data_IF_770586434261
#
_entry.id   IF_770586434261
#
_cell.length_a   1.000
_cell.length_b   1.000
_cell.length_c   1.000
_cell.angle_alpha   90.00
_cell.angle_beta   90.00
_cell.angle_gamma   90.00
#
_symmetry.space_group_name_H-M   'P 1'
#
loop_
_entity.id
_entity.type
_entity.pdbx_description
1 polymer ?
#
# COMPACT_ATOMS: atom_id res chain seq x y z
N UNK A 1 -24.48 28.49 44.69
CA UNK A 1 -25.94 28.26 44.58
C UNK A 1 -26.14 29.84 45.22
N UNK A 2 -26.65 30.77 43.91
CA UNK A 2 -27.35 32.16 44.41
C UNK A 2 -28.84 32.23 43.64
N UNK A 3 -29.45 32.07 44.49
CA UNK A 3 -31.22 32.47 44.13
C UNK A 3 -31.70 33.31 43.20
N UNK A 4 -32.53 32.95 42.04
CA UNK A 4 -33.23 33.87 41.17
C UNK A 4 -34.11 34.38 41.15
N UNK A 5 -35.17 34.77 42.37
CA UNK A 5 -35.97 34.47 42.89
C UNK A 5 -36.18 36.39 43.91
N UNK A 6 -35.89 37.40 43.64
CA UNK A 6 -36.04 38.70 44.32
C UNK A 6 -35.80 39.95 43.06
N UNK A 7 -36.70 40.37 41.74
CA UNK A 7 -37.21 41.12 41.82
C UNK A 7 -38.58 41.68 41.38
N UNK A 8 -39.05 41.18 42.41
CA UNK A 8 -41.18 41.70 41.94
C UNK A 8 -41.49 43.28 42.89
N UNK A 9 -41.70 44.12 42.40
CA UNK A 9 -42.91 45.11 43.08
C UNK A 9 -41.97 46.23 44.21
N UNK A 10 -42.23 47.39 43.13
CA UNK A 10 -42.67 48.34 43.73
C UNK A 10 -42.88 49.86 42.23
N UNK A 11 -43.75 49.12 41.57
CA UNK A 11 -44.22 50.66 40.82
C UNK A 11 -45.57 50.34 41.24
N UNK A 12 -46.10 51.13 42.25
CA UNK A 12 -47.76 51.51 42.07
C UNK A 12 -46.98 53.18 42.50
N UNK A 13 -47.88 53.90 40.96
CA UNK A 13 -47.54 55.30 41.11
C UNK A 13 -47.66 55.95 39.83
N UNK A 14 -48.89 56.64 39.41
CA UNK A 14 -49.07 56.88 38.24
C UNK A 14 -48.84 57.17 36.92
N UNK A 15 -49.75 56.92 36.25
CA UNK A 15 -49.39 57.22 34.90
C UNK A 15 -49.29 56.44 33.68
N UNK A 16 -50.23 55.77 32.91
CA UNK A 16 -50.32 55.34 31.83
C UNK A 16 -49.67 55.42 30.69
N UNK A 17 -48.82 55.02 30.68
CA UNK A 17 -47.78 54.66 28.77
C UNK A 17 -46.43 53.86 29.26
N UNK A 18 -47.03 52.10 29.79
CA UNK A 18 -45.53 51.58 29.74
C UNK A 18 -46.10 50.00 29.91
N UNK A 19 -47.24 49.89 29.27
CA UNK A 19 -47.17 47.97 29.33
C UNK A 19 -47.09 48.03 27.72
N UNK A 20 -47.43 48.62 26.53
CA UNK A 20 -47.48 48.23 25.16
C UNK A 20 -45.79 48.54 25.10
N UNK A 21 -45.31 50.14 25.37
CA UNK A 21 -43.73 49.73 24.62
C UNK A 21 -42.99 48.99 25.48
N UNK A 22 -43.21 48.35 26.88
CA UNK A 22 -42.14 47.22 27.29
C UNK A 22 -42.63 45.91 26.89
N UNK A 23 -43.94 45.58 26.15
CA UNK A 23 -44.36 44.28 25.53
C UNK A 23 -43.93 44.49 24.00
N UNK A 24 -43.38 45.82 23.34
CA UNK A 24 -43.10 46.05 21.95
C UNK A 24 -41.36 46.07 22.23
N UNK A 25 -40.66 46.29 23.33
CA UNK A 25 -39.25 45.78 23.57
C UNK A 25 -39.19 44.66 23.81
N UNK A 26 -39.84 44.12 24.40
CA UNK A 26 -39.66 42.40 24.85
C UNK A 26 -39.74 41.79 23.55
N UNK A 27 -40.76 42.17 22.90
CA UNK A 27 -40.47 41.14 21.37
C UNK A 27 -39.52 41.49 20.77
N UNK A 28 -39.60 42.94 20.14
CA UNK A 28 -37.83 43.50 19.33
C UNK A 28 -36.50 42.00 19.77
N UNK A 29 -36.68 42.29 21.30
CA UNK A 29 -35.32 41.96 21.98
C UNK A 29 -35.54 40.44 21.50
N UNK A 30 -36.77 39.68 21.60
CA UNK A 30 -36.95 37.60 20.92
C UNK A 30 -36.93 37.87 19.96
N UNK A 31 -37.01 38.65 19.01
CA UNK A 31 -37.06 38.29 17.65
C UNK A 31 -35.42 38.77 16.97
N UNK A 32 -35.12 39.57 18.06
CA UNK A 32 -33.36 39.74 17.65
C UNK A 32 -32.53 38.55 18.17
N UNK A 33 -33.08 37.96 19.37
CA UNK A 33 -32.35 36.50 19.62
C UNK A 33 -33.17 35.22 19.43
N UNK A 34 -33.98 35.43 18.45
CA UNK A 34 -34.50 34.06 17.50
C UNK A 34 -33.47 34.06 15.90
N UNK A 35 -33.45 35.22 15.75
CA UNK A 35 -32.61 34.77 14.90
C UNK A 35 -31.25 35.08 14.89
N UNK A 36 -30.69 35.81 15.45
CA UNK A 36 -29.39 34.71 15.98
C UNK A 36 -29.17 33.38 17.00
N UNK A 37 -29.69 33.03 17.75
CA UNK A 37 -30.22 31.96 17.15
C UNK A 37 -30.13 30.97 16.44
N UNK A 38 -30.84 31.18 15.44
CA UNK A 38 -31.33 30.36 14.32
C UNK A 38 -30.01 30.89 13.35
N UNK A 39 -29.35 32.36 13.30
CA UNK A 39 -28.38 31.98 12.56
C UNK A 39 -27.16 31.20 13.21
N UNK A 40 -26.80 31.15 14.62
CA UNK A 40 -25.78 30.77 14.77
C UNK A 40 -26.22 29.11 14.80
N UNK A 41 -27.28 28.54 15.12
CA UNK A 41 -27.75 27.22 14.33
C UNK A 41 -27.46 27.06 12.70
N UNK A 42 -27.62 27.65 11.91
CA UNK A 42 -27.26 27.47 11.00
C UNK A 42 -25.88 27.24 10.43
N UNK A 43 -24.99 28.32 11.04
CA UNK A 43 -23.51 28.45 11.07
C UNK A 43 -22.94 26.79 11.69
N UNK A 44 -23.28 26.76 12.82
CA UNK A 44 -22.91 25.42 13.26
C UNK A 44 -23.54 23.86 12.42
N UNK A 45 -24.70 24.03 11.64
CA UNK A 45 -25.02 23.25 10.82
C UNK A 45 -24.17 23.41 9.21
N UNK A 46 -24.11 24.35 8.90
CA UNK A 46 -23.04 24.43 8.31
C UNK A 46 -21.47 23.87 8.13
N UNK A 47 -20.68 24.47 9.35
CA UNK A 47 -19.44 23.46 10.11
C UNK A 47 -19.61 22.24 10.03
N UNK A 48 -20.98 21.38 10.53
CA UNK A 48 -20.89 20.30 10.71
C UNK A 48 -21.05 19.13 9.27
N UNK A 49 -21.74 19.79 8.33
CA UNK A 49 -21.81 19.58 7.14
C UNK A 49 -20.03 19.38 6.62
N UNK A 50 -19.43 20.39 6.88
CA UNK A 50 -18.39 21.01 5.97
C UNK A 50 -17.16 19.63 6.68
N UNK A 51 -17.76 19.83 8.22
CA UNK A 51 -16.26 18.57 8.98
C UNK A 51 -16.85 17.12 8.16
N UNK A 52 -18.14 16.81 8.15
CA UNK A 52 -18.62 14.97 7.78
C UNK A 52 -18.20 15.33 6.11
N UNK A 53 -17.65 15.78 5.69
CA UNK A 53 -17.34 16.39 4.21
C UNK A 53 -15.67 16.09 3.94
N UNK A 54 -15.38 16.26 5.03
CA UNK A 54 -13.56 16.49 5.65
C UNK A 54 -13.25 14.80 5.90
N UNK A 55 -14.16 14.41 6.61
CA UNK A 55 -13.98 12.77 7.37
C UNK A 55 -14.57 12.23 6.08
N UNK A 56 -15.18 12.17 5.55
CA UNK A 56 -15.28 11.19 3.93
C UNK A 56 -14.75 11.48 2.80
N UNK A 57 -13.64 12.52 2.81
CA UNK A 57 -12.51 12.77 2.00
C UNK A 57 -11.10 12.15 2.56
N UNK A 58 -10.84 12.03 3.76
CA UNK A 58 -9.94 11.93 4.42
C UNK A 58 -9.94 10.17 4.48
N UNK A 59 -11.25 9.66 4.62
CA UNK A 59 -11.36 8.11 4.75
C UNK A 59 -11.40 7.39 3.01
N UNK A 60 -11.81 8.43 1.99
CA UNK A 60 -11.56 7.94 0.66
C UNK A 60 -9.81 7.94 0.91
N UNK A 61 -8.93 8.99 0.80
CA UNK A 61 -7.64 9.10 0.95
C UNK A 61 -7.09 7.89 1.51
N UNK A 62 -7.51 7.72 2.90
CA UNK A 62 -6.78 6.63 3.68
C UNK A 62 -7.39 5.56 2.97
N UNK A 63 -8.10 5.10 2.39
CA UNK A 63 -8.71 3.83 1.91
C UNK A 63 -7.96 3.52 0.73
N UNK A 64 -7.69 4.97 0.12
CA UNK A 64 -7.15 4.41 -1.36
C UNK A 64 -5.23 4.44 -0.72
N UNK A 65 -4.54 4.97 0.19
CA UNK A 65 -3.62 4.95 0.43
C UNK A 65 -3.38 3.40 0.88
N UNK A 66 -4.53 2.90 1.69
CA UNK A 66 -4.14 1.07 1.86
C UNK A 66 -4.39 0.44 0.43
N UNK A 67 -4.91 0.91 -0.46
CA UNK A 67 -4.92 -0.06 -1.33
C UNK A 67 -3.42 0.14 -2.58
N UNK A 68 -2.98 1.54 -2.39
CA UNK A 68 -1.67 1.51 -3.01
C UNK A 68 -0.82 0.48 -2.28
N UNK A 69 -0.82 0.96 -1.13
CA UNK A 69 -0.28 -0.22 0.02
C UNK A 69 -0.22 -1.23 -0.67
N UNK A 70 -1.25 -1.99 -0.27
CA UNK A 70 -1.44 -3.40 -0.94
C UNK A 70 -0.62 -3.76 -1.50
N UNK A 71 -1.23 -2.89 -3.15
CA UNK A 71 -0.72 -3.49 -4.45
C UNK A 71 1.06 -3.35 -4.60
N UNK A 72 1.33 -2.48 -3.44
CA UNK A 72 2.93 -2.64 -3.38
C UNK A 72 3.57 -4.04 -2.92
N UNK A 73 3.13 -4.20 -2.04
CA UNK A 73 3.77 -5.49 -1.12
C UNK A 73 3.37 -6.47 -2.20
N UNK A 74 2.24 -6.95 -2.70
CA UNK A 74 1.73 -7.58 -3.31
C UNK A 74 3.08 -8.09 -4.33
N UNK A 75 3.71 -6.86 -5.06
CA UNK A 75 4.56 -6.62 -6.33
C UNK A 75 6.30 -7.23 -5.76
N UNK A 76 6.30 -6.52 -4.68
CA UNK A 76 7.60 -7.06 -3.93
C UNK A 76 7.64 -8.42 -3.31
N UNK A 77 6.42 -9.29 -3.12
CA UNK A 77 6.24 -10.80 -2.67
C UNK A 77 6.26 -11.39 -4.11
N UNK A 78 5.93 -10.92 -5.38
CA UNK A 78 6.09 -11.71 -6.38
C UNK A 78 7.93 -11.37 -6.85
N UNK A 79 8.60 -10.19 -7.00
CA UNK A 79 9.71 -10.08 -7.48
C UNK A 79 10.73 -10.84 -6.30
N UNK A 80 10.12 -10.89 -4.82
CA UNK A 80 11.24 -11.73 -3.90
C UNK A 80 10.74 -13.89 -4.68
N UNK A 81 9.77 -13.90 -4.92
CA UNK A 81 9.50 -15.01 -5.44
C UNK A 81 10.33 -15.88 -6.91
N UNK A 82 10.26 -14.61 -7.52
CA UNK A 82 11.09 -14.97 -9.12
C UNK A 82 12.92 -14.72 -8.52
N UNK A 83 13.21 -14.09 -7.34
CA UNK A 83 14.37 -14.67 -6.67
C UNK A 83 14.65 -15.85 -6.39
N UNK A 84 13.16 -16.33 -5.48
CA UNK A 84 13.42 -17.48 -4.70
C UNK A 84 13.82 -18.72 -5.71
N UNK A 85 12.66 -18.17 -7.17
CA UNK A 85 12.63 -19.52 -8.12
C UNK A 85 14.37 -19.17 -8.58
N UNK A 86 14.72 -18.50 -9.22
CA UNK A 86 16.59 -17.82 -9.70
C UNK A 86 16.90 -19.03 -8.98
N UNK A 87 17.20 -19.04 -7.19
CA UNK A 87 17.99 -19.73 -6.35
C UNK A 87 17.39 -21.11 -6.81
N UNK A 88 16.30 -21.56 -6.84
CA UNK A 88 16.13 -23.13 -6.79
C UNK A 88 16.39 -23.42 -8.32
N UNK A 89 16.12 -22.55 -9.44
CA UNK A 89 16.40 -23.62 -11.02
C UNK A 89 18.77 -23.28 -10.78
N UNK A 90 19.07 -22.32 -10.06
CA UNK A 90 20.34 -22.38 -9.74
C UNK A 90 20.82 -23.83 -9.21
N UNK A 91 20.26 -24.35 -8.17
CA UNK A 91 19.97 -25.62 -7.38
C UNK A 91 20.10 -26.61 -8.28
N UNK A 92 18.86 -26.53 -9.03
CA UNK A 92 18.42 -27.97 -9.52
C UNK A 92 19.17 -28.09 -10.91
N UNK A 93 19.75 -26.97 -11.54
CA UNK A 93 21.53 -27.26 -12.38
C UNK A 93 21.84 -28.05 -11.83
N UNK A 94 22.62 -28.26 -10.46
CA UNK A 94 23.56 -28.82 -9.74
C UNK A 94 23.15 -30.06 -9.99
N UNK A 95 21.95 -30.94 -9.70
CA UNK A 95 21.04 -32.18 -9.79
C UNK A 95 21.68 -33.00 -10.73
N UNK A 96 21.90 -34.15 -10.17
CA UNK A 96 21.99 -35.31 -11.26
C UNK A 96 20.27 -35.85 -11.64
N UNK A 97 20.57 -36.32 -12.82
CA UNK A 97 19.12 -36.74 -13.51
C UNK A 97 18.32 -37.69 -12.48
N UNK A 98 16.94 -38.10 -12.53
CA UNK A 98 16.16 -38.53 -11.33
C UNK A 98 16.50 -40.01 -12.03
N UNK A 99 16.14 -40.92 -11.21
CA UNK A 99 16.37 -42.55 -10.96
C UNK A 99 15.79 -43.40 -12.56
N UNK A 100 14.90 -42.60 -13.04
CA UNK A 100 13.98 -42.82 -14.43
C UNK A 100 14.77 -42.47 -15.48
N UNK A 101 15.79 -41.56 -15.25
CA UNK A 101 16.67 -40.95 -16.28
C UNK A 101 15.85 -39.62 -17.11
N UNK A 102 14.96 -39.20 -15.88
CA UNK A 102 14.62 -37.70 -16.88
C UNK A 102 15.63 -37.05 -16.33
N UNK A 103 15.91 -36.40 -16.92
CA UNK A 103 17.26 -34.58 -16.62
C UNK A 103 15.97 -33.87 -15.77
N UNK A 104 16.99 -33.26 -14.50
CA UNK A 104 16.33 -32.12 -13.69
C UNK A 104 17.27 -31.13 -14.64
N UNK A 105 16.91 -30.63 -15.72
CA UNK A 105 17.22 -29.27 -16.04
C UNK A 105 17.02 -28.42 -15.54
N UNK A 106 17.75 -26.85 -15.65
CA UNK A 106 17.43 -25.67 -15.06
C UNK A 106 16.35 -25.34 -16.70
N UNK A 107 15.75 -25.84 -17.08
CA UNK A 107 14.26 -25.08 -17.77
C UNK A 107 13.42 -24.88 -16.99
N UNK A 108 13.06 -25.46 -15.91
CA UNK A 108 11.66 -24.78 -14.69
C UNK A 108 12.48 -24.88 -13.75
N UNK A 109 12.07 -23.25 -12.45
CA UNK A 109 12.33 -24.38 -11.16
C UNK A 109 11.19 -25.21 -10.63
N UNK A 110 11.61 -25.98 -9.64
CA UNK A 110 10.42 -27.06 -9.16
C UNK A 110 9.30 -26.47 -8.59
N UNK A 111 9.34 -24.84 -8.41
CA UNK A 111 8.40 -24.63 -7.31
C UNK A 111 6.97 -24.33 -8.67
N UNK A 112 6.71 -25.47 -9.04
CA UNK A 112 5.03 -25.75 -10.02
C UNK A 112 4.13 -25.24 -9.28
N UNK A 113 3.64 -24.13 -9.45
CA UNK A 113 2.30 -23.15 -9.41
C UNK A 113 1.99 -24.02 -11.16
N UNK A 114 1.00 -25.00 -11.63
CA UNK A 114 0.67 -24.95 -13.17
C UNK A 114 0.57 -23.99 -13.91
N UNK A 115 1.00 -23.19 -13.79
CA UNK A 115 0.92 -22.09 -15.00
C UNK A 115 1.47 -21.70 -16.36
N UNK A 116 0.85 -21.69 -17.25
CA UNK A 116 1.37 -21.84 -18.79
C UNK A 116 2.65 -20.81 -19.06
N UNK A 117 3.81 -21.62 -19.42
CA UNK A 117 4.76 -20.63 -19.58
C UNK A 117 4.71 -19.64 -19.81
N UNK A 118 3.83 -19.23 -21.29
CA UNK A 118 3.75 -18.15 -21.33
C UNK A 118 3.00 -16.83 -20.53
N UNK A 119 2.28 -17.53 -19.22
CA UNK A 119 1.82 -16.54 -18.40
C UNK A 119 2.82 -16.48 -17.90
N UNK A 120 3.91 -17.37 -17.49
CA UNK A 120 5.09 -17.18 -16.63
C UNK A 120 5.88 -15.98 -17.02
N UNK A 121 5.92 -15.86 -18.71
CA UNK A 121 6.73 -14.98 -19.15
C UNK A 121 5.79 -13.45 -19.43
N UNK A 122 5.05 -13.27 -19.50
CA UNK A 122 4.10 -12.47 -19.33
C UNK A 122 4.48 -11.67 -17.71
N UNK A 123 4.37 -12.10 -17.09
CA UNK A 123 4.11 -12.05 -15.70
C UNK A 123 5.64 -11.57 -15.00
N UNK A 124 6.64 -12.26 -15.96
CA UNK A 124 7.61 -11.89 -15.88
C UNK A 124 8.65 -10.45 -15.65
N UNK A 125 8.11 -10.25 -17.37
CA UNK A 125 7.93 -8.76 -17.72
C UNK A 125 7.35 -7.86 -17.54
N UNK A 126 6.11 -8.09 -16.67
CA UNK A 126 5.20 -7.18 -15.99
C UNK A 126 6.43 -6.79 -14.49
N UNK A 127 6.51 -7.82 -13.72
CA UNK A 127 7.21 -7.71 -12.47
C UNK A 127 8.68 -7.01 -12.42
N UNK A 128 9.12 -7.27 -13.74
CA UNK A 128 10.56 -6.09 -14.09
C UNK A 128 10.05 -4.96 -14.68
N UNK A 129 9.11 -4.89 -15.03
CA UNK A 129 8.76 -3.21 -15.28
C UNK A 129 8.06 -2.49 -14.19
N UNK A 130 7.56 -3.20 -12.99
CA UNK A 130 7.08 -3.19 -12.03
C UNK A 130 8.48 -2.74 -11.13
N UNK A 131 9.13 -3.69 -11.18
CA UNK A 131 10.75 -3.31 -10.32
C UNK A 131 11.16 -1.69 -10.67
N UNK A 132 11.13 -1.22 -11.77
CA UNK A 132 11.65 -0.04 -12.75
C UNK A 132 10.75 0.72 -11.68
N UNK A 133 9.31 0.87 -11.53
CA UNK A 133 8.65 2.09 -10.90
C UNK A 133 8.95 1.91 -9.12
N UNK A 134 9.22 0.81 -8.85
CA UNK A 134 10.01 0.99 -6.74
C UNK A 134 11.20 1.66 -7.16
N UNK A 135 12.29 0.92 -8.19
CA UNK A 135 13.49 1.73 -7.91
C UNK A 135 14.27 1.18 -9.28
N UNK A 136 15.30 2.17 -9.90
CA UNK A 136 15.65 1.88 -10.68
C UNK A 136 17.24 0.81 -10.25
N UNK A 137 17.34 0.58 -8.84
CA UNK A 137 17.95 -0.41 -8.80
C UNK A 137 17.79 -1.88 -8.67
N UNK A 138 16.43 -1.48 -8.30
CA UNK A 138 16.16 -3.34 -8.12
C UNK A 138 15.26 -3.64 -9.36
N UNK A 139 14.64 -2.97 -10.01
CA UNK A 139 14.88 -2.77 -11.88
C UNK A 139 15.97 -3.45 -12.16
N UNK A 140 17.31 -2.68 -12.39
CA UNK A 140 18.38 -3.58 -12.81
C UNK A 140 19.05 -5.08 -12.38
N UNK A 141 18.37 -5.24 -11.11
CA UNK A 141 18.58 -6.07 -10.19
C UNK A 141 17.49 -7.59 -10.86
N UNK A 142 17.12 -7.19 -11.19
CA UNK A 142 16.09 -8.02 -11.53
C UNK A 142 15.83 -8.47 -13.11
N UNK A 143 16.34 -7.34 -14.01
CA UNK A 143 16.74 -7.55 -15.84
C UNK A 143 18.48 -8.25 -15.51
N UNK A 144 19.04 -8.31 -14.51
CA UNK A 144 20.36 -9.03 -14.83
C UNK A 144 19.90 -10.83 -13.68
N UNK A 145 18.66 -10.63 -13.63
CA UNK A 145 18.57 -11.85 -12.33
C UNK A 145 17.95 -12.90 -13.61
N UNK A 146 17.51 -12.31 -14.58
CA UNK A 146 16.72 -12.74 -16.09
C UNK A 146 17.71 -13.22 -16.99
N UNK A 147 18.86 -12.04 -17.24
CA UNK A 147 19.75 -12.36 -18.32
C UNK A 147 20.78 -13.54 -17.73
N UNK A 148 21.58 -13.99 -16.08
CA UNK A 148 21.46 -15.08 -15.61
C UNK A 148 20.77 -16.47 -15.41
N UNK A 149 19.39 -16.22 -15.65
CA UNK A 149 19.11 -17.87 -15.80
C UNK A 149 18.57 -18.21 -17.61
N UNK A 150 18.46 -17.20 -18.03
CA UNK A 150 18.38 -17.17 -19.76
C UNK A 150 20.09 -17.72 -20.35
N UNK A 151 21.25 -17.48 -19.80
CA UNK A 151 22.22 -17.92 -19.81
C UNK A 151 22.53 -19.19 -19.52
N UNK A 152 22.19 -19.37 -17.96
CA UNK A 152 21.91 -20.87 -17.21
C UNK A 152 21.16 -22.16 -18.51
N UNK A 153 19.68 -21.65 -19.25
CA UNK A 153 19.12 -22.06 -19.56
C UNK A 153 19.75 -22.21 -21.27
N UNK A 154 20.46 -21.30 -21.70
CA UNK A 154 21.05 -21.59 -23.08
C UNK A 154 22.23 -22.60 -23.05
N UNK A 155 23.39 -22.15 -21.77
CA UNK A 155 24.30 -23.30 -21.59
C UNK A 155 23.76 -24.54 -21.20
N UNK A 156 22.93 -25.12 -20.62
CA UNK A 156 22.53 -25.92 -20.56
C UNK A 156 21.56 -26.65 -21.81
N UNK A 157 21.29 -25.85 -22.68
CA UNK A 157 21.10 -26.77 -24.18
C UNK A 157 21.29 -26.65 -24.97
N UNK A 158 22.41 -25.92 -25.05
CA UNK A 158 23.88 -26.03 -26.18
C UNK A 158 25.10 -26.41 -26.29
N UNK A 159 25.80 -26.85 -25.10
CA UNK A 159 26.80 -27.58 -24.68
C UNK A 159 26.67 -28.58 -23.68
N UNK A 160 25.85 -29.12 -23.19
CA UNK A 160 25.98 -29.91 -22.55
C UNK A 160 24.94 -31.28 -22.44
N UNK A 161 24.54 -32.70 -22.44
CA UNK A 161 23.80 -33.29 -22.44
C UNK A 161 22.90 -33.27 -21.37
N UNK A 162 21.60 -33.69 -22.10
CA UNK A 162 20.81 -33.70 -20.91
C UNK A 162 21.09 -34.07 -19.27
N UNK A 163 21.75 -35.12 -19.55
CA UNK A 163 22.23 -36.37 -18.03
C UNK A 163 23.41 -35.33 -17.56
N UNK A 164 23.86 -34.74 -17.95
CA UNK A 164 24.81 -33.72 -17.51
C UNK A 164 24.86 -32.25 -16.10
N UNK A 165 24.79 -32.54 -14.69
CA UNK A 165 24.82 -31.74 -13.69
C UNK A 165 25.60 -30.72 -13.99
N UNK A 166 25.71 -29.51 -13.77
CA UNK A 166 26.63 -28.44 -13.64
C UNK A 166 27.46 -28.83 -11.88
N UNK A 167 28.90 -28.01 -12.08
CA UNK A 167 28.96 -27.92 -11.04
C UNK A 167 28.94 -27.13 -10.37
N UNK A 168 28.92 -27.26 -9.17
CA UNK A 168 28.35 -26.46 -8.03
C UNK A 168 29.06 -24.96 -7.75
N UNK A 169 30.22 -24.78 -8.46
CA UNK A 169 30.97 -24.02 -8.65
C UNK A 169 31.45 -22.92 -10.15
N UNK A 170 30.47 -23.75 -11.08
CA UNK A 170 30.06 -23.25 -12.25
C UNK A 170 29.70 -21.84 -12.81
N UNK A 171 30.07 -21.12 -13.58
CA UNK A 171 30.26 -19.63 -13.11
C UNK A 171 28.59 -19.30 -13.39
N UNK A 172 27.98 -19.59 -14.31
CA UNK A 172 26.63 -19.69 -14.54
C UNK A 172 25.48 -19.93 -13.26
N UNK A 173 25.88 -21.13 -12.51
CA UNK A 173 25.28 -21.29 -11.49
C UNK A 173 25.25 -20.18 -10.33
N UNK A 174 26.55 -19.84 -10.38
CA UNK A 174 27.23 -19.14 -8.96
C UNK A 174 26.97 -17.27 -9.93
N UNK A 175 26.43 -17.16 -10.82
CA UNK A 175 26.24 -15.86 -11.19
C UNK A 175 24.63 -15.76 -10.94
N UNK A 176 23.88 -16.67 -11.25
CA UNK A 176 22.35 -16.94 -11.01
C UNK A 176 22.10 -16.75 -9.75
N UNK A 177 22.92 -17.58 -8.66
CA UNK A 177 22.67 -17.41 -7.81
C UNK A 177 22.81 -16.54 -6.63
N UNK A 178 23.51 -15.37 -6.74
CA UNK A 178 24.72 -14.28 -6.65
C UNK A 178 22.98 -13.45 -7.02
N UNK A 179 22.88 -12.85 -8.54
CA UNK A 179 22.01 -11.90 -9.14
C UNK A 179 20.62 -12.46 -8.26
N UNK A 180 20.43 -13.39 -7.50
CA UNK A 180 19.12 -13.75 -7.04
C UNK A 180 19.33 -13.73 -5.68
N UNK A 181 20.05 -13.85 -4.78
CA UNK A 181 20.89 -12.96 -3.40
C UNK A 181 20.42 -11.75 -3.14
N UNK A 182 21.13 -10.62 -4.49
CA UNK A 182 21.20 -9.63 -4.52
C UNK A 182 19.72 -8.70 -4.77
N UNK A 183 18.47 -9.71 -5.63
CA UNK A 183 17.03 -8.91 -5.90
C UNK A 183 16.79 -9.32 -4.03
N UNK A 184 16.95 -10.83 -3.73
CA UNK A 184 16.29 -10.53 -2.32
C UNK A 184 16.53 -9.61 -1.49
N UNK A 185 17.65 -9.47 -1.37
CA UNK A 185 18.32 -8.03 -0.11
C UNK A 185 18.10 -7.18 -0.72
N UNK A 186 17.61 -6.90 -1.60
CA UNK A 186 16.84 -5.56 -1.62
C UNK A 186 15.88 -5.55 -2.10
N UNK A 187 14.70 -6.05 -1.81
CA UNK A 187 13.68 -6.21 -1.45
C UNK A 187 13.17 -6.27 0.40
N UNK A 188 14.11 -7.07 0.78
CA UNK A 188 13.88 -6.69 2.33
C UNK A 188 14.42 -6.13 2.95
N UNK A 189 15.48 -5.42 1.98
CA UNK A 189 15.41 -3.79 2.31
C UNK A 189 14.57 -2.28 1.91
N UNK A 190 13.52 -2.92 0.98
CA UNK A 190 12.38 -2.02 1.21
C UNK A 190 11.37 -2.29 1.88
N UNK A 191 11.08 -4.00 2.44
CA UNK A 191 10.41 -3.71 3.05
C UNK A 191 10.44 -3.07 4.76
N UNK A 192 11.77 -3.65 4.95
CA UNK A 192 12.37 -3.28 6.22
C UNK A 192 11.54 -1.88 6.39
N UNK A 193 12.48 -0.86 5.25
CA UNK A 193 12.24 0.60 5.06
C UNK A 193 10.77 1.10 5.18
N UNK A 194 9.97 0.15 4.60
CA UNK A 194 8.53 0.07 4.60
C UNK A 194 7.80 -0.05 6.15
N UNK A 195 8.21 -1.31 6.47
CA UNK A 195 7.62 -1.59 8.17
C UNK A 195 8.03 0.10 9.52
N UNK A 196 9.00 0.41 9.02
CA UNK A 196 9.65 1.21 9.66
C UNK A 196 8.87 2.92 9.44
N UNK A 197 8.52 3.15 8.55
CA UNK A 197 7.21 3.86 8.09
C UNK A 197 5.83 3.55 8.32
N UNK A 198 5.48 2.61 8.30
CA UNK A 198 4.35 2.48 8.95
C UNK A 198 4.16 2.29 10.46
N UNK A 199 5.18 2.24 11.47
CA UNK A 199 5.03 1.97 12.59
C UNK A 199 5.21 3.79 12.90
N UNK A 200 5.87 4.69 12.37
CA UNK A 200 6.32 5.78 12.39
C UNK A 200 5.92 6.74 11.20
N UNK A 201 4.45 7.25 11.14
CA UNK A 201 3.55 8.06 10.57
C UNK A 201 3.99 9.32 11.02
N UNK A 202 5.17 10.72 10.53
CA UNK A 202 4.96 11.63 10.44
C UNK A 202 4.00 12.82 10.45
#
# INVERSE_FOLDING_TARGET
MADWWTVAISVMGSGGVSVGMFGLLNAHLQRRLTTQIEKSKNQTLQRLKDVDAQIAEADRKSALALRRDDSRMTTLMHINRLAADGQALAYNATLDSLPDGTPLYPTQAYTNLGVPQEEMARDAARWESDAYFFSPDLGRAVTHLRECEEKLRWEATENRSPDEAFDTDATEVTELRDAASHVRELVQAMLAGWEGNQRNPA
#
